data_IF_345843437290
#
_entry.id   IF_345843437290
#
_cell.length_a   1.000
_cell.length_b   1.000
_cell.length_c   1.000
_cell.angle_alpha   90.00
_cell.angle_beta   90.00
_cell.angle_gamma   90.00
#
_symmetry.space_group_name_H-M   'P 1'
#
loop_
_entity.id
_entity.type
_entity.pdbx_description
1 polymer ?
#
# COMPACT_ATOMS: atom_id res chain seq x y z
N UNK A 1 0.49 18.11 -6.64
CA UNK A 1 1.30 16.67 -7.35
C UNK A 1 0.43 16.07 -8.43
N UNK A 2 0.96 15.97 -9.35
CA UNK A 2 0.54 15.06 -10.65
C UNK A 2 1.06 14.09 -10.92
N UNK A 3 0.62 13.35 -11.93
CA UNK A 3 0.75 12.55 -12.69
C UNK A 3 1.10 12.78 -14.38
N UNK A 4 2.29 12.29 -15.08
CA UNK A 4 2.28 12.49 -16.79
C UNK A 4 2.75 11.30 -17.01
N UNK A 5 2.04 11.00 -18.07
CA UNK A 5 1.80 9.20 -18.80
C UNK A 5 1.55 9.74 -20.04
N UNK A 6 2.66 9.38 -21.26
CA UNK A 6 3.18 9.20 -21.95
C UNK A 6 2.70 7.73 -22.97
N UNK A 7 2.12 8.09 -23.61
CA UNK A 7 1.65 6.23 -24.73
C UNK A 7 1.94 6.74 -26.13
N UNK A 8 2.32 6.47 -26.57
CA UNK A 8 2.72 6.95 -28.10
C UNK A 8 2.76 8.35 -28.10
N UNK A 9 1.72 9.30 -29.00
CA UNK A 9 1.66 10.65 -29.12
C UNK A 9 0.62 11.56 -27.65
N UNK A 10 0.00 10.40 -27.33
CA UNK A 10 -0.82 10.99 -26.38
C UNK A 10 -0.29 11.03 -24.69
N UNK A 11 0.08 12.35 -24.23
CA UNK A 11 0.00 13.12 -23.00
C UNK A 11 -1.02 13.15 -22.39
N UNK A 12 -1.09 12.33 -21.07
CA UNK A 12 -2.15 12.32 -20.17
C UNK A 12 -1.49 13.20 -18.79
N UNK A 13 -2.40 14.20 -18.26
CA UNK A 13 -1.88 14.77 -17.03
C UNK A 13 -3.00 15.06 -16.12
N UNK A 14 -3.86 15.79 -16.80
CA UNK A 14 -5.08 16.06 -16.04
C UNK A 14 -6.23 14.59 -16.12
N UNK A 15 -6.21 13.30 -16.76
CA UNK A 15 -7.19 12.73 -16.27
C UNK A 15 -6.65 11.85 -15.14
N UNK A 16 -5.39 11.60 -15.00
CA UNK A 16 -4.65 10.72 -14.02
C UNK A 16 -4.57 10.82 -12.68
N UNK A 17 -5.48 9.73 -12.09
CA UNK A 17 -5.92 9.72 -10.87
C UNK A 17 -4.55 8.74 -10.09
N UNK A 18 -4.33 7.66 -10.43
CA UNK A 18 -3.64 6.56 -9.77
C UNK A 18 -2.72 5.99 -10.99
N UNK A 19 -1.53 5.82 -10.41
CA UNK A 19 -0.43 4.80 -11.30
C UNK A 19 0.07 3.85 -9.78
N UNK A 20 0.27 2.91 -10.09
CA UNK A 20 0.60 1.95 -9.22
C UNK A 20 1.82 0.42 -9.80
N UNK A 21 2.69 0.68 -9.79
CA UNK A 21 3.84 -0.56 -9.89
C UNK A 21 3.83 -1.89 -9.61
N UNK A 22 3.96 -3.00 -10.62
CA UNK A 22 4.52 -4.56 -9.48
C UNK A 22 5.68 -4.71 -9.74
N UNK A 23 6.28 -5.18 -9.49
CA UNK A 23 7.42 -6.20 -9.87
C UNK A 23 7.10 -7.68 -8.84
N UNK A 24 7.07 -8.44 -10.09
CA UNK A 24 6.51 -9.84 -10.06
C UNK A 24 7.93 -10.78 -9.75
N UNK A 25 8.44 -10.82 -8.67
CA UNK A 25 9.80 -11.78 -8.78
C UNK A 25 9.95 -13.28 -8.37
N UNK A 26 10.40 -14.39 -8.86
CA UNK A 26 9.77 -15.67 -9.04
C UNK A 26 10.26 -15.71 -7.49
N UNK A 27 9.75 -16.53 -6.43
CA UNK A 27 10.02 -17.30 -5.06
C UNK A 27 10.96 -18.36 -5.40
N UNK A 28 11.69 -18.76 -6.22
CA UNK A 28 13.09 -20.04 -6.69
C UNK A 28 13.95 -18.52 -6.76
N UNK A 29 15.32 -18.99 -5.91
CA UNK A 29 16.27 -18.88 -5.98
C UNK A 29 16.74 -18.55 -7.49
N UNK A 30 17.29 -19.47 -8.37
CA UNK A 30 17.43 -19.66 -9.86
C UNK A 30 16.52 -19.15 -10.81
N UNK A 31 15.61 -18.04 -10.04
CA UNK A 31 14.44 -17.69 -11.29
C UNK A 31 14.63 -16.08 -10.58
N UNK A 32 15.16 -15.59 -9.84
CA UNK A 32 14.97 -14.42 -9.34
C UNK A 32 15.59 -13.19 -10.15
N UNK A 33 16.07 -13.51 -11.35
CA UNK A 33 16.82 -12.65 -12.37
C UNK A 33 15.77 -12.41 -13.50
N UNK A 34 14.42 -12.94 -13.72
CA UNK A 34 13.57 -12.88 -14.47
C UNK A 34 12.28 -11.92 -14.00
N UNK A 35 12.33 -10.49 -13.47
CA UNK A 35 11.48 -10.08 -12.84
C UNK A 35 10.06 -9.62 -13.56
N UNK A 36 8.82 -10.16 -13.27
CA UNK A 36 7.57 -9.71 -13.90
C UNK A 36 7.39 -8.46 -13.84
N UNK A 37 7.60 -7.18 -14.93
CA UNK A 37 7.72 -5.74 -14.44
C UNK A 37 6.14 -5.04 -15.14
N UNK A 38 4.95 -4.81 -14.19
CA UNK A 38 3.69 -4.47 -14.47
C UNK A 38 3.16 -3.47 -14.13
N UNK A 39 2.20 -2.48 -14.24
CA UNK A 39 1.83 -1.11 -14.14
C UNK A 39 0.46 -0.83 -13.97
N UNK A 40 -0.54 -0.89 -13.32
CA UNK A 40 -1.78 -0.05 -13.51
C UNK A 40 -2.10 1.66 -13.48
N UNK A 41 -2.95 1.94 -14.55
CA UNK A 41 -2.79 3.47 -14.63
C UNK A 41 -4.27 3.65 -14.55
N UNK A 42 -4.86 4.36 -13.86
CA UNK A 42 -6.18 4.78 -13.57
C UNK A 42 -6.43 6.31 -13.63
N UNK A 43 -7.73 6.75 -14.35
CA UNK A 43 -8.10 7.96 -14.64
C UNK A 43 -9.19 8.28 -15.41
N UNK A 44 -9.19 9.67 -15.57
CA UNK A 44 -11.00 9.78 -16.17
C UNK A 44 -11.18 9.84 -17.88
N UNK A 45 -12.47 9.74 -18.57
CA UNK A 45 -12.25 9.40 -19.85
C UNK A 45 -12.94 10.74 -20.17
N UNK A 46 -13.89 11.66 -19.52
CA UNK A 46 -14.31 13.01 -19.88
C UNK A 46 -13.35 14.12 -19.66
N UNK A 47 -12.31 13.90 -20.39
CA UNK A 47 -11.21 15.51 -20.54
C UNK A 47 -11.25 15.34 -21.33
N UNK A 48 -10.37 16.22 -22.21
CA UNK A 48 -10.08 16.91 -23.47
C UNK A 48 -8.82 16.07 -24.03
N UNK A 49 -8.24 15.52 -23.05
CA UNK A 49 -6.94 15.00 -22.99
C UNK A 49 -7.50 13.05 -23.31
N UNK A 50 -7.00 12.96 -25.15
CA UNK A 50 -8.07 11.28 -26.04
C UNK A 50 -7.56 10.23 -25.60
N UNK A 51 -7.84 9.90 -24.14
CA UNK A 51 -7.87 8.49 -23.33
C UNK A 51 -8.52 7.76 -24.82
N UNK A 52 -9.26 7.69 -25.63
CA UNK A 52 -9.07 6.54 -26.80
C UNK A 52 -8.61 5.95 -27.36
N UNK A 53 -7.18 6.75 -27.50
CA UNK A 53 -6.38 5.56 -27.83
C UNK A 53 -5.82 4.42 -27.11
N UNK A 54 -5.74 4.68 -25.78
CA UNK A 54 -6.04 3.40 -24.74
C UNK A 54 -6.72 1.88 -24.77
N UNK A 55 -7.99 2.59 -25.14
CA UNK A 55 -8.74 1.66 -25.96
C UNK A 55 -8.72 1.13 -26.92
N UNK A 56 -8.21 1.56 -28.45
CA UNK A 56 -7.77 1.04 -29.22
C UNK A 56 -6.13 0.29 -28.93
N UNK A 57 -5.29 1.05 -28.04
CA UNK A 57 -4.18 -0.10 -28.21
C UNK A 57 -4.75 -1.24 -27.56
N UNK A 58 -6.18 -1.86 -26.62
CA UNK A 58 -6.62 -2.54 -26.05
C UNK A 58 -6.45 -3.50 -27.06
N UNK A 59 -6.88 -3.46 -27.67
CA UNK A 59 -7.77 -4.08 -29.16
C UNK A 59 -6.73 -4.81 -29.81
N UNK A 60 -5.06 -4.50 -29.77
CA UNK A 60 -4.32 -4.73 -30.24
C UNK A 60 -3.91 -6.60 -29.78
N UNK A 61 -3.81 -7.55 -30.12
CA UNK A 61 -3.01 -8.68 -29.92
C UNK A 61 -2.11 -8.94 -29.46
N UNK A 62 -1.48 -9.70 -28.43
CA UNK A 62 -0.07 -10.37 -28.04
C UNK A 62 0.97 -11.01 -29.20
N UNK A 63 0.20 -10.81 -30.44
CA UNK A 63 0.58 -11.46 -31.76
C UNK A 63 0.68 -10.45 -32.70
N UNK A 64 0.25 -9.04 -32.63
CA UNK A 64 0.51 -8.12 -33.81
C UNK A 64 1.98 -7.27 -32.95
N UNK A 65 3.34 -7.01 -34.27
CA UNK A 65 4.24 -6.57 -33.26
C UNK A 65 3.61 -4.93 -32.72
N UNK A 66 2.77 -4.14 -33.15
CA UNK A 66 1.97 -2.56 -33.21
C UNK A 66 1.86 -2.78 -31.86
N UNK A 67 1.36 -4.17 -30.75
CA UNK A 67 0.49 -3.90 -29.68
C UNK A 67 1.85 -3.49 -28.84
N UNK A 68 3.14 -3.48 -29.07
CA UNK A 68 4.04 -2.86 -28.31
C UNK A 68 4.44 -1.53 -27.92
N UNK A 69 4.53 -0.74 -27.53
CA UNK A 69 4.48 0.42 -27.05
C UNK A 69 5.49 0.72 -26.04
N UNK A 70 6.26 1.81 -26.28
CA UNK A 70 6.80 2.46 -25.08
C UNK A 70 5.78 3.34 -23.91
N UNK A 71 5.83 3.05 -22.85
CA UNK A 71 5.42 3.97 -22.32
C UNK A 71 6.36 4.78 -21.05
N UNK A 72 5.98 5.95 -21.04
CA UNK A 72 6.82 6.92 -19.79
C UNK A 72 6.01 7.41 -18.69
N UNK A 73 6.10 7.37 -17.85
CA UNK A 73 4.97 7.60 -16.44
C UNK A 73 5.93 7.93 -15.85
N UNK A 74 6.14 9.88 -15.46
CA UNK A 74 6.54 10.75 -14.60
C UNK A 74 5.36 11.62 -13.28
N UNK A 75 6.10 11.38 -12.25
CA UNK A 75 5.78 11.47 -11.25
C UNK A 75 6.37 13.31 -10.48
N UNK A 76 5.20 14.06 -10.14
CA UNK A 76 6.10 15.46 -10.33
C UNK A 76 5.47 16.21 -8.79
N UNK A 77 5.88 16.42 -8.01
CA UNK A 77 5.61 17.08 -6.58
C UNK A 77 6.14 18.51 -6.65
N UNK A 78 5.45 19.67 -6.26
CA UNK A 78 5.88 20.97 -5.61
C UNK A 78 6.80 21.02 -6.78
N UNK A 79 6.14 21.38 -8.26
CA UNK A 79 7.04 21.21 -9.92
C UNK A 79 8.45 20.49 -9.62
N UNK A 80 8.77 19.72 -9.18
CA UNK A 80 10.12 18.59 -8.71
C UNK A 80 9.76 17.64 -9.07
N UNK A 81 10.23 16.71 -10.57
CA UNK A 81 10.39 15.68 -11.20
C UNK A 81 11.04 14.39 -9.64
N UNK A 82 10.08 13.72 -9.34
CA UNK A 82 10.61 12.96 -8.12
C UNK A 82 10.66 11.38 -8.89
N UNK A 83 10.01 10.88 -9.66
CA UNK A 83 10.87 9.90 -10.44
C UNK A 83 9.66 9.76 -11.67
N UNK A 84 10.81 9.13 -12.59
CA UNK A 84 10.17 8.84 -14.11
C UNK A 84 10.65 7.33 -14.49
N UNK A 85 9.63 6.68 -15.24
CA UNK A 85 10.15 5.03 -15.03
C UNK A 85 9.06 4.75 -16.45
N UNK A 86 10.09 4.25 -17.37
CA UNK A 86 9.64 4.05 -18.72
C UNK A 86 9.80 2.84 -19.07
N UNK A 87 8.90 1.94 -19.40
CA UNK A 87 8.88 0.60 -19.81
C UNK A 87 8.59 0.93 -22.08
N UNK A 88 9.79 0.40 -21.99
CA UNK A 88 10.76 0.32 -23.34
C UNK A 88 9.55 -0.59 -24.05
N UNK A 89 8.91 -1.73 -24.24
CA UNK A 89 7.95 -2.59 -24.90
C UNK A 89 6.92 -3.14 -23.87
N UNK A 90 6.10 -2.28 -23.37
CA UNK A 90 5.01 -1.96 -22.95
C UNK A 90 3.84 -3.05 -23.81
N UNK A 91 3.13 -3.82 -23.31
CA UNK A 91 1.57 -4.57 -23.84
C UNK A 91 0.38 -4.52 -22.83
N UNK A 92 -0.86 -4.41 -23.15
CA UNK A 92 -2.18 -4.14 -22.85
C UNK A 92 -2.14 -6.01 -22.15
N UNK A 93 -2.03 -5.94 -21.01
CA UNK A 93 -2.89 -7.33 -20.61
C UNK A 93 -4.33 -6.91 -20.62
N UNK A 94 -4.98 -6.02 -19.71
CA UNK A 94 -6.22 -6.08 -19.73
C UNK A 94 -6.72 -4.93 -19.64
N UNK A 95 -8.04 -4.14 -20.16
CA UNK A 95 -8.47 -2.91 -20.11
C UNK A 95 -10.15 -2.65 -19.89
N UNK A 96 -10.15 -1.66 -19.03
CA UNK A 96 -11.80 -1.64 -18.50
C UNK A 96 -12.28 0.35 -18.33
N UNK A 97 -13.52 -0.19 -19.14
CA UNK A 97 -14.34 1.62 -18.26
C UNK A 97 -15.41 1.15 -17.73
N UNK A 98 -15.89 2.38 -16.43
CA UNK A 98 -16.75 2.38 -16.01
C UNK A 98 -17.12 3.61 -16.05
N UNK A 99 -18.81 3.48 -16.79
CA UNK A 99 -19.46 4.66 -16.53
C UNK A 99 -20.61 5.27 -15.91
N UNK A 100 -21.16 6.21 -15.10
CA UNK A 100 -22.24 6.40 -14.12
C UNK A 100 -22.56 7.54 -14.24
N UNK A 101 -23.88 7.55 -14.36
CA UNK A 101 -24.65 8.55 -14.31
C UNK A 101 -25.21 8.63 -13.16
N UNK A 102 -24.52 8.23 -12.21
CA UNK A 102 -24.60 9.31 -10.85
C UNK A 102 -23.19 10.22 -10.87
N UNK A 103 -22.24 9.65 -10.71
CA UNK A 103 -21.32 10.83 -10.99
C UNK A 103 -21.06 11.82 -11.95
N UNK A 104 -21.18 11.16 -13.07
CA UNK A 104 -21.56 12.59 -14.35
C UNK A 104 -20.05 12.18 -14.73
N UNK A 105 -19.13 11.18 -14.76
CA UNK A 105 -18.20 10.88 -15.17
C UNK A 105 -17.65 9.42 -15.30
N UNK A 106 -17.45 9.09 -15.91
CA UNK A 106 -16.42 8.04 -16.75
C UNK A 106 -15.12 7.41 -16.16
N UNK A 107 -14.80 6.21 -15.55
CA UNK A 107 -13.00 6.08 -15.39
C UNK A 107 -13.02 4.93 -16.07
N UNK A 108 -11.36 5.14 -16.50
CA UNK A 108 -10.42 3.93 -17.24
C UNK A 108 -10.03 3.46 -16.12
N UNK A 109 -9.44 2.10 -16.51
CA UNK A 109 -8.26 1.72 -15.54
C UNK A 109 -7.34 0.62 -16.71
N UNK A 110 -6.23 0.94 -17.50
CA UNK A 110 -4.93 -0.03 -17.89
C UNK A 110 -4.30 -0.49 -17.23
N UNK A 111 -4.13 -2.01 -17.68
CA UNK A 111 -3.35 -3.08 -17.37
C UNK A 111 -2.04 -3.17 -18.21
N UNK A 112 -1.04 -3.03 -17.93
CA UNK A 112 -0.04 -2.66 -18.80
C UNK A 112 1.30 -3.80 -18.20
N UNK A 113 2.16 -4.84 -19.09
CA UNK A 113 3.35 -5.17 -18.84
C UNK A 113 4.70 -5.35 -19.49
N UNK A 114 5.53 -5.16 -19.09
CA UNK A 114 6.98 -5.08 -20.01
C UNK A 114 6.85 -6.58 -20.09
N UNK A 115 7.38 -6.37 -21.81
CA UNK A 115 7.98 -7.63 -22.30
C UNK A 115 9.25 -8.06 -21.95
N UNK A 116 9.57 -9.41 -21.83
CA UNK A 116 10.62 -10.04 -20.90
C UNK A 116 11.82 -9.38 -21.61
N UNK A 117 12.93 -10.07 -20.59
CA UNK A 117 14.39 -9.38 -21.48
C UNK A 117 14.68 -7.94 -21.89
N UNK A 118 13.91 -6.87 -21.35
CA UNK A 118 13.55 -5.61 -22.05
C UNK A 118 14.13 -4.67 -20.34
N UNK A 119 14.56 -3.48 -21.09
CA UNK A 119 15.16 -2.54 -20.19
C UNK A 119 14.46 -1.54 -19.51
N UNK A 120 13.69 -1.03 -17.96
CA UNK A 120 13.10 -0.35 -17.37
C UNK A 120 14.03 0.82 -16.70
N UNK A 121 13.49 1.76 -17.72
CA UNK A 121 14.30 3.28 -16.92
C UNK A 121 13.83 3.91 -15.81
N UNK A 122 14.27 3.85 -14.87
CA UNK A 122 13.74 3.98 -13.20
C UNK A 122 14.80 5.66 -13.09
N UNK A 123 14.55 6.53 -13.38
CA UNK A 123 15.32 8.05 -12.59
C UNK A 123 14.39 8.45 -11.66
N UNK A 124 14.93 9.11 -10.52
CA UNK A 124 14.33 9.79 -9.86
C UNK A 124 15.58 10.54 -8.61
N UNK A 125 14.71 10.97 -7.40
CA UNK A 125 15.67 12.25 -7.04
C UNK A 125 16.49 11.51 -6.09
N UNK A 126 17.52 10.47 -6.28
CA UNK A 126 18.42 10.22 -5.05
C UNK A 126 18.95 10.94 -4.15
N UNK A 127 18.27 11.33 -2.82
CA UNK A 127 18.89 12.41 -2.72
C UNK A 127 20.57 12.19 -2.28
N UNK A 128 21.19 12.70 -2.45
CA UNK A 128 22.74 12.88 -2.29
C UNK A 128 24.00 13.20 -3.54
N UNK A 129 24.25 14.76 -3.47
CA UNK A 129 24.86 15.37 -4.26
C UNK A 129 26.18 15.50 -3.55
N UNK A 130 27.07 14.48 -3.84
CA UNK A 130 28.45 14.44 -3.42
C UNK A 130 29.30 15.68 -4.38
N UNK A 131 30.06 16.84 -3.91
CA UNK A 131 30.55 17.53 -4.38
C UNK A 131 31.75 17.18 -5.61
N UNK A 132 31.70 17.64 -6.61
CA UNK A 132 32.46 17.67 -7.80
C UNK A 132 32.12 18.43 -8.81
N UNK A 133 32.80 19.93 -9.14
CA UNK A 133 33.00 20.62 -9.69
C UNK A 133 33.51 20.41 -11.30
N UNK A 134 32.45 20.94 -12.48
CA UNK A 134 33.14 21.53 -13.52
C UNK A 134 32.52 22.61 -14.49
N UNK A 135 32.78 24.10 -14.06
CA UNK A 135 32.18 25.04 -14.63
C UNK A 135 32.38 25.03 -15.93
N UNK A 136 31.24 26.03 -16.70
CA UNK A 136 31.47 26.51 -17.45
C UNK A 136 30.52 28.09 -17.76
N UNK A 137 31.05 29.15 -18.03
CA UNK A 137 29.84 30.39 -17.89
C UNK A 137 29.53 31.02 -19.58
N UNK A 138 28.48 31.66 -19.09
CA UNK A 138 28.16 33.05 -20.35
C UNK A 138 26.84 33.62 -19.24
N UNK A 139 26.90 34.51 -19.97
CA UNK A 139 26.23 36.37 -19.63
C UNK A 139 25.20 36.09 -20.26
N UNK A 140 24.19 37.57 -19.06
CA UNK A 140 23.27 38.57 -20.21
C UNK A 140 22.35 38.62 -18.76
N UNK A 141 22.15 39.82 -17.80
CA UNK A 141 21.91 41.27 -18.24
C UNK A 141 20.39 41.54 -18.61
N UNK A 142 19.85 42.58 -18.11
CA UNK A 142 19.72 43.71 -17.16
C UNK A 142 18.38 43.47 -16.51
N UNK A 143 18.25 44.13 -15.35
CA UNK A 143 17.54 45.50 -14.97
C UNK A 143 16.03 45.87 -15.83
N UNK A 144 15.45 46.44 -15.34
CA UNK A 144 15.20 47.08 -13.79
C UNK A 144 13.77 48.20 -13.30
N UNK A 145 13.50 48.03 -12.01
CA UNK A 145 12.22 49.25 -11.60
C UNK A 145 11.26 49.58 -11.86
N UNK A 146 10.32 50.00 -11.36
CA UNK A 146 9.72 50.41 -10.03
C UNK A 146 8.39 51.02 -9.68
N UNK A 147 8.04 50.69 -8.63
CA UNK A 147 6.66 51.14 -8.23
C UNK A 147 5.84 52.36 -8.04
N UNK A 148 4.78 52.54 -7.85
CA UNK A 148 4.21 53.89 -6.94
C UNK A 148 2.88 53.35 -6.05
N UNK A 149 2.94 53.17 -4.58
CA UNK A 149 1.78 53.96 -3.50
C UNK A 149 0.34 54.09 -4.51
N UNK A 150 -0.41 53.92 -2.86
CA UNK A 150 -0.80 54.85 -2.06
C UNK A 150 -1.49 54.38 -1.06
N UNK A 151 -1.94 55.04 0.34
CA UNK A 151 -1.89 54.01 1.70
C UNK A 151 -3.58 55.53 2.55
N UNK A 152 -3.70 54.91 3.15
CA UNK A 152 -4.53 55.65 4.27
C UNK A 152 -5.71 56.52 4.41
N UNK A 153 -6.74 56.36 5.02
CA UNK A 153 -7.38 55.98 5.88
C UNK A 153 -8.94 56.08 6.12
N UNK A 154 -9.51 55.36 7.27
CA UNK A 154 -9.73 56.14 8.66
C UNK A 154 -10.35 54.86 9.45
N UNK A 155 -11.36 55.70 10.84
CA UNK A 155 -12.14 54.69 11.42
C UNK A 155 -13.55 54.77 11.20
N UNK A 156 -15.19 54.73 11.96
CA UNK A 156 -15.25 53.65 13.43
C UNK A 156 -16.57 52.97 13.37
N UNK A 157 -16.69 52.53 14.23
CA UNK A 157 -18.22 52.06 15.20
C UNK A 157 -18.88 50.84 15.00
N UNK A 158 -19.01 50.39 15.96
CA UNK A 158 -19.68 49.05 16.26
C UNK A 158 -21.24 49.13 17.13
N UNK A 159 -21.58 48.18 17.49
CA UNK A 159 -21.26 46.77 17.53
C UNK A 159 -22.27 45.57 16.84
N UNK A 160 -22.16 44.60 16.63
CA UNK A 160 -23.10 43.12 16.89
C UNK A 160 -22.36 41.44 16.33
N UNK A 161 -22.37 40.66 17.27
CA UNK A 161 -22.13 39.26 17.12
C UNK A 161 -21.88 38.47 15.56
N UNK A 162 -20.61 38.09 15.18
CA UNK A 162 -20.55 36.78 14.79
C UNK A 162 -19.16 36.48 15.06
N UNK A 163 -18.89 35.15 14.36
CA UNK A 163 -17.64 33.87 14.50
C UNK A 163 -16.19 34.54 14.78
N UNK A 164 -15.44 33.84 15.62
CA UNK A 164 -13.40 33.82 15.16
C UNK A 164 -12.96 33.57 13.71
N UNK A 165 -12.50 34.29 13.14
CA UNK A 165 -12.12 33.99 12.09
C UNK A 165 -11.08 33.09 11.85
N UNK A 166 -11.09 32.22 10.30
CA UNK A 166 -9.96 31.26 10.78
C UNK A 166 -8.72 31.19 10.72
N UNK A 167 -8.46 32.46 10.71
CA UNK A 167 -6.87 32.60 10.69
C UNK A 167 -6.00 32.56 11.96
N UNK A 168 -7.02 33.47 12.85
CA UNK A 168 -6.39 33.17 14.12
C UNK A 168 -5.91 31.87 14.71
N UNK A 169 -6.80 30.65 14.17
CA UNK A 169 -6.29 29.34 14.84
C UNK A 169 -5.40 28.76 13.75
N UNK A 170 -4.68 29.25 12.56
CA UNK A 170 -3.62 29.10 11.52
C UNK A 170 -2.49 29.11 12.07
N UNK A 171 -2.37 30.38 12.76
CA UNK A 171 -1.55 31.51 13.34
C UNK A 171 -1.13 30.38 14.48
N UNK A 172 -2.09 30.24 15.52
CA UNK A 172 -1.25 29.63 16.59
C UNK A 172 -1.55 27.94 16.55
N UNK A 173 -1.50 27.48 15.33
CA UNK A 173 -0.81 26.08 15.00
C UNK A 173 0.77 26.16 14.47
N UNK A 174 0.73 27.45 13.84
CA UNK A 174 2.18 27.52 13.07
C UNK A 174 2.77 28.20 14.52
N UNK A 175 2.61 28.79 15.46
CA UNK A 175 3.39 29.08 16.71
C UNK A 175 3.78 27.54 17.28
N UNK A 176 2.88 26.54 17.25
CA UNK A 176 3.57 24.96 18.12
C UNK A 176 4.44 24.64 16.76
N UNK A 177 4.57 24.58 15.82
CA UNK A 177 5.34 24.11 14.60
C UNK A 177 6.70 24.84 14.01
N UNK A 178 6.78 26.01 14.45
CA UNK A 178 8.40 26.28 14.25
C UNK A 178 9.09 27.11 15.25
N UNK A 179 10.25 26.25 15.47
CA UNK A 179 10.62 26.14 16.92
C UNK A 179 11.82 24.87 16.64
N UNK A 180 12.54 25.57 15.93
CA UNK A 180 13.68 24.59 15.52
C UNK A 180 14.10 24.55 14.09
N UNK A 181 14.24 24.93 13.73
CA UNK A 181 15.39 25.53 12.86
C UNK A 181 16.95 25.39 12.91
N UNK A 182 17.56 24.33 13.65
CA UNK A 182 19.31 24.19 13.64
C UNK A 182 19.46 22.81 13.17
N UNK A 183 20.37 23.35 12.28
CA UNK A 183 21.45 22.04 11.85
C UNK A 183 21.83 21.03 13.00
N UNK A 184 21.44 20.24 12.80
CA UNK A 184 21.06 18.81 13.86
C UNK A 184 21.31 17.65 13.17
N UNK A 185 22.04 16.57 13.16
CA UNK A 185 21.45 15.11 12.63
C UNK A 185 20.37 14.37 13.04
N UNK A 186 19.33 14.65 12.64
CA UNK A 186 18.25 14.35 12.88
C UNK A 186 18.09 12.69 12.87
N UNK A 187 18.96 11.91 13.10
CA UNK A 187 18.44 10.75 13.12
C UNK A 187 17.33 10.43 14.07
N UNK A 188 16.28 9.20 13.36
CA UNK A 188 15.08 8.81 13.98
C UNK A 188 15.03 8.96 15.14
N UNK A 189 14.23 8.91 15.87
CA UNK A 189 14.26 8.98 17.47
C UNK A 189 14.31 7.25 18.25
N UNK A 190 13.43 6.15 16.72
CA UNK A 190 14.49 4.76 16.05
C UNK A 190 15.85 4.61 16.51
N UNK A 191 16.99 5.90 15.59
CA UNK A 191 18.18 5.48 15.42
C UNK A 191 18.47 5.67 16.41
N UNK A 192 18.41 6.90 17.66
CA UNK A 192 18.50 7.26 18.91
C UNK A 192 18.29 6.32 20.01
N UNK A 193 17.54 5.30 19.73
CA UNK A 193 17.27 4.36 20.65
C UNK A 193 18.04 3.12 20.39
N UNK A 194 18.53 2.93 19.09
CA UNK A 194 19.12 1.47 18.45
C UNK A 194 20.29 2.29 18.76
N UNK A 195 21.23 3.28 18.76
CA UNK A 195 22.58 3.73 19.01
C UNK A 195 22.65 3.74 20.34
N UNK A 196 22.10 3.52 21.69
CA UNK A 196 22.12 3.80 22.77
C UNK A 196 21.85 5.22 23.55
N UNK A 197 21.89 6.51 22.33
CA UNK A 197 21.73 8.01 22.95
C UNK A 197 20.55 8.21 23.11
N UNK A 198 19.35 7.52 23.29
CA UNK A 198 18.00 7.42 24.10
C UNK A 198 17.29 6.03 24.58
N UNK A 199 16.90 6.68 25.68
CA UNK A 199 15.87 6.06 26.04
C UNK A 199 14.48 5.14 25.19
N UNK A 200 13.68 3.99 25.27
CA UNK A 200 12.01 3.30 25.09
C UNK A 200 11.15 4.36 25.37
N UNK A 201 11.01 5.95 25.06
CA UNK A 201 10.40 6.87 25.51
C UNK A 201 9.00 6.71 24.54
N UNK A 202 8.07 7.97 25.01
CA UNK A 202 6.69 7.89 24.23
C UNK A 202 7.04 8.29 22.70
N UNK A 203 8.13 8.64 22.02
CA UNK A 203 7.90 9.29 20.18
C UNK A 203 8.87 8.14 19.98
N UNK A 204 9.64 7.05 21.05
CA UNK A 204 10.14 5.92 20.32
C UNK A 204 9.11 4.88 19.81
N UNK A 205 8.01 4.81 21.11
CA UNK A 205 7.33 3.86 21.13
C UNK A 205 6.12 3.99 19.74
N UNK A 206 6.05 6.17 19.79
CA UNK A 206 5.16 6.04 18.51
C UNK A 206 5.13 6.09 17.24
N UNK A 207 6.74 6.13 17.31
CA UNK A 207 7.44 5.79 15.85
C UNK A 207 7.77 4.42 15.36
N UNK A 208 7.93 3.31 16.47
CA UNK A 208 7.50 2.11 16.46
C UNK A 208 5.93 1.93 15.90
N UNK A 209 5.06 2.19 16.65
CA UNK A 209 3.77 2.07 16.09
C UNK A 209 3.43 2.52 14.91
N UNK A 210 4.26 3.28 14.67
CA UNK A 210 3.51 3.92 12.87
C UNK A 210 4.56 3.09 11.52
N UNK A 211 5.46 2.38 12.54
CA UNK A 211 6.34 1.70 11.31
C UNK A 211 5.23 0.01 11.09
N UNK A 212 5.11 -0.38 12.48
CA UNK A 212 4.50 -1.80 12.74
C UNK A 212 2.83 -1.07 12.08
N UNK A 213 2.19 -0.03 12.22
CA UNK A 213 1.09 -0.29 11.79
C UNK A 213 1.07 -0.25 9.71
N UNK A 214 2.13 0.56 9.56
CA UNK A 214 2.55 -0.26 8.01
C UNK A 214 2.63 -1.28 7.41
N UNK A 215 3.25 -2.09 8.52
CA UNK A 215 3.16 -3.54 7.85
C UNK A 215 2.34 -4.54 8.60
N UNK A 216 1.58 -4.79 9.22
CA UNK A 216 -0.11 -4.18 9.45
C UNK A 216 -1.10 -4.47 8.22
N UNK A 217 -1.02 -2.92 7.85
CA UNK A 217 -2.06 -2.50 7.12
C UNK A 217 -1.43 -2.93 5.28
N UNK A 218 -0.43 -2.92 5.34
CA UNK A 218 0.30 -3.32 3.71
C UNK A 218 -0.41 -4.52 3.47
N UNK A 219 -0.56 -5.43 4.36
CA UNK A 219 -1.54 -6.98 4.64
C UNK A 219 -0.04 -8.20 3.75
N UNK A 220 1.00 -7.65 3.74
CA UNK A 220 2.18 -8.78 3.11
C UNK A 220 2.59 -9.33 4.69
N UNK A 221 3.00 -10.48 4.30
CA UNK A 221 3.63 -11.21 5.18
C UNK A 221 5.35 -10.21 5.46
N UNK A 222 5.68 -10.48 6.92
CA UNK A 222 6.56 -9.50 7.55
C UNK A 222 6.91 -9.86 8.77
N UNK A 223 8.23 -9.74 9.07
CA UNK A 223 8.54 -10.35 10.36
C UNK A 223 8.97 -9.07 11.38
N UNK A 224 9.10 -9.65 13.24
CA UNK A 224 9.49 -8.64 13.47
C UNK A 224 11.03 -8.45 13.53
N UNK A 225 12.00 -9.46 13.30
CA UNK A 225 13.25 -9.63 13.63
C UNK A 225 14.17 -8.64 12.24
N UNK A 226 13.12 -8.95 10.98
CA UNK A 226 13.40 -8.34 9.70
C UNK A 226 12.88 -7.52 9.34
N UNK A 227 11.49 -6.99 9.44
CA UNK A 227 10.85 -5.78 9.07
C UNK A 227 10.66 -4.55 9.93
N UNK A 228 10.99 -4.96 11.19
CA UNK A 228 10.86 -3.65 12.29
C UNK A 228 12.41 -3.09 12.61
N UNK A 229 13.19 -1.93 12.40
CA UNK A 229 14.20 -1.84 12.54
C UNK A 229 14.65 -2.11 14.07
N UNK A 230 15.87 -2.76 14.58
CA UNK A 230 16.33 -3.46 16.04
C UNK A 230 15.05 -4.23 16.47
N UNK A 231 14.12 -4.36 15.36
CA UNK A 231 12.92 -5.62 16.24
C UNK A 231 13.15 -6.65 17.00
N UNK A 232 14.36 -7.83 16.28
CA UNK A 232 14.76 -8.98 16.63
C UNK A 232 15.27 -8.41 18.39
N UNK A 233 15.86 -7.55 18.99
CA UNK A 233 16.22 -6.98 20.28
C UNK A 233 15.23 -6.36 20.75
N UNK A 234 13.90 -6.12 19.96
CA UNK A 234 12.85 -5.52 20.84
C UNK A 234 12.46 -6.73 21.70
N UNK A 235 12.13 -6.54 23.51
CA UNK A 235 11.27 -7.48 24.26
C UNK A 235 9.95 -7.50 23.91
N UNK A 236 9.58 -8.45 24.40
CA UNK A 236 8.25 -9.21 24.25
C UNK A 236 7.07 -8.21 25.03
N UNK A 237 7.94 -7.57 25.81
CA UNK A 237 7.24 -6.36 26.49
C UNK A 237 7.23 -5.18 25.73
N UNK A 238 7.92 -4.68 25.04
CA UNK A 238 7.96 -3.78 24.09
C UNK A 238 7.22 -4.10 22.64
N UNK A 239 7.37 -5.05 22.24
CA UNK A 239 6.37 -5.50 20.95
C UNK A 239 5.06 -5.43 21.10
N UNK A 240 4.74 -5.63 22.84
CA UNK A 240 3.27 -5.64 22.97
C UNK A 240 2.91 -3.80 23.35
N UNK A 241 3.75 -3.11 23.92
CA UNK A 241 3.50 -1.68 23.99
C UNK A 241 3.61 -0.91 22.95
N UNK A 242 4.23 -1.58 21.67
CA UNK A 242 3.64 -1.33 20.14
C UNK A 242 2.38 -0.94 19.68
N UNK A 243 2.77 -2.50 19.75
CA UNK A 243 0.73 -3.29 19.93
C UNK A 243 0.01 -2.34 20.16
N UNK A 244 -0.16 -2.32 21.31
CA UNK A 244 -0.93 -1.55 22.00
C UNK A 244 -1.29 -0.10 21.94
N UNK A 245 -0.34 0.55 21.62
CA UNK A 245 -0.10 1.73 21.59
C UNK A 245 -0.78 1.88 19.87
N UNK A 246 -0.36 1.52 18.99
CA UNK A 246 -0.70 1.57 17.11
C UNK A 246 -2.65 1.36 17.39
N UNK A 247 -2.88 0.44 18.18
CA UNK A 247 -4.24 -0.19 18.36
C UNK A 247 -5.13 1.64 19.05
N UNK A 248 -3.98 1.64 20.44
CA UNK A 248 -4.75 3.06 21.05
C UNK A 248 -5.00 4.10 19.93
N UNK A 249 -3.98 4.55 19.03
CA UNK A 249 -3.92 6.01 18.79
C UNK A 249 -4.31 5.08 16.90
N UNK A 250 -5.38 4.61 17.22
CA UNK A 250 -5.81 4.25 15.88
C UNK A 250 -5.20 3.90 14.39
N UNK A 251 -4.09 3.40 14.77
CA UNK A 251 -3.53 3.38 13.64
C UNK A 251 -3.88 1.62 12.94
N UNK A 252 -3.77 1.20 13.72
CA UNK A 252 -4.38 -0.34 13.43
C UNK A 252 -6.21 -0.64 14.54
N UNK A 253 -7.19 -1.38 13.61
CA UNK A 253 -7.94 -1.20 14.18
C UNK A 253 -8.00 -2.33 15.44
N UNK A 254 -9.00 -2.50 16.45
CA UNK A 254 -8.83 -2.99 17.65
C UNK A 254 -10.29 -4.33 17.31
N UNK A 255 -9.38 -5.81 17.47
CA UNK A 255 -10.05 -6.67 17.31
C UNK A 255 -10.67 -7.35 18.49
N UNK A 256 -11.71 -7.12 18.96
CA UNK A 256 -12.34 -7.56 20.23
C UNK A 256 -11.70 -9.69 20.31
N UNK A 257 -11.12 -9.76 21.41
CA UNK A 257 -10.84 -11.44 21.54
C UNK A 257 -11.63 -11.96 22.69
N UNK A 258 -13.21 -13.05 22.18
CA UNK A 258 -14.21 -13.32 22.72
C UNK A 258 -13.56 -14.77 23.85
N UNK A 259 -13.54 -14.47 25.02
CA UNK A 259 -12.80 -15.58 26.11
C UNK A 259 -13.97 -16.51 26.12
N UNK A 260 -13.60 -17.89 25.67
CA UNK A 260 -14.67 -18.77 25.61
C UNK A 260 -14.27 -20.16 26.54
N UNK A 261 -14.66 -20.47 27.48
CA UNK A 261 -13.94 -21.57 28.56
C UNK A 261 -13.62 -22.87 27.15
N UNK A 262 -12.63 -23.80 27.91
CA UNK A 262 -11.88 -24.77 27.50
C UNK A 262 -11.10 -24.36 26.79
N UNK A 263 -11.26 -23.21 25.98
CA UNK A 263 -10.18 -22.51 24.92
C UNK A 263 -9.04 -21.57 25.07
N UNK A 264 -7.99 -21.59 24.54
CA UNK A 264 -6.46 -21.22 25.21
C UNK A 264 -6.62 -19.58 24.85
N UNK A 265 -7.23 -19.44 23.75
CA UNK A 265 -7.05 -17.92 22.93
C UNK A 265 -8.51 -16.97 22.97
N UNK A 266 -9.14 -17.69 22.80
CA UNK A 266 -10.77 -16.75 22.66
C UNK A 266 -10.58 -16.74 20.84
N UNK A 267 -11.86 -15.93 20.63
CA UNK A 267 -12.18 -16.25 19.35
C UNK A 267 -12.40 -14.37 18.81
N UNK A 268 -11.88 -14.43 17.61
CA UNK A 268 -11.36 -13.01 17.14
C UNK A 268 -12.49 -12.36 16.38
N UNK A 269 -13.19 -10.76 16.59
CA UNK A 269 -14.81 -11.00 16.76
C UNK A 269 -13.69 -9.70 15.35
N UNK A 270 -13.52 -10.60 14.27
CA UNK A 270 -13.57 -9.46 12.68
C UNK A 270 -14.39 -8.94 12.35
N UNK A 271 -15.85 -9.64 12.96
CA UNK A 271 -17.16 -9.24 12.16
C UNK A 271 -17.34 -7.79 12.83
N UNK A 272 -17.07 -7.90 14.24
CA UNK A 272 -17.41 -6.83 15.17
C UNK A 272 -16.53 -5.51 15.11
N UNK A 273 -15.50 -5.69 14.35
CA UNK A 273 -14.40 -4.46 14.01
C UNK A 273 -14.33 -4.03 12.12
N UNK A 274 -15.45 -5.08 11.75
CA UNK A 274 -15.75 -3.75 10.33
C UNK A 274 -14.43 -4.59 9.80
N UNK A 275 -14.25 -6.01 9.47
CA UNK A 275 -12.91 -6.86 8.80
C UNK A 275 -12.94 -7.83 8.04
N UNK A 276 -14.50 -8.35 8.19
CA UNK A 276 -15.16 -8.89 7.64
C UNK A 276 -14.97 -8.71 5.48
N UNK A 277 -14.66 -8.95 5.08
CA UNK A 277 -14.86 -7.90 3.70
C UNK A 277 -16.49 -9.08 2.91
N UNK A 278 -15.59 -10.38 3.14
CA UNK A 278 -17.28 -11.18 3.12
C UNK A 278 -17.31 -12.53 3.08
N UNK A 279 -18.18 -13.28 3.44
CA UNK A 279 -18.58 -14.41 4.15
C UNK A 279 -19.37 -15.57 3.02
N UNK A 280 -18.38 -17.01 3.19
CA UNK A 280 -19.21 -18.17 2.69
C UNK A 280 -19.30 -19.17 3.30
N UNK A 281 -20.07 -20.12 3.48
CA UNK A 281 -20.37 -21.14 4.29
C UNK A 281 -19.60 -22.38 3.80
N UNK A 282 -18.98 -22.78 4.11
CA UNK A 282 -17.82 -24.13 3.41
C UNK A 282 -18.74 -25.55 3.56
N UNK A 283 -18.93 -26.24 2.34
CA UNK A 283 -19.51 -27.79 2.36
C UNK A 283 -19.06 -28.52 3.33
N UNK A 284 -19.73 -29.50 3.98
CA UNK A 284 -19.66 -30.28 5.48
C UNK A 284 -18.59 -30.91 5.02
N UNK A 285 -18.46 -31.77 3.45
CA UNK A 285 -17.48 -32.83 3.22
C UNK A 285 -16.31 -32.11 3.10
N UNK A 286 -15.70 -30.71 3.01
CA UNK A 286 -14.93 -30.57 3.10
C UNK A 286 -14.47 -29.61 4.47
N UNK A 287 -15.16 -29.70 5.37
CA UNK A 287 -14.79 -29.68 6.66
C UNK A 287 -13.44 -29.69 7.32
N UNK A 288 -12.99 -30.94 6.93
CA UNK A 288 -11.96 -32.34 7.44
C UNK A 288 -11.51 -32.07 6.65
N UNK A 289 -11.30 -31.60 5.10
CA UNK A 289 -9.99 -31.63 4.35
C UNK A 289 -8.58 -30.35 4.90
N UNK A 290 -7.63 -30.16 4.26
CA UNK A 290 -6.43 -29.46 4.27
C UNK A 290 -7.04 -28.09 4.15
N UNK A 291 -5.83 -27.02 4.76
CA UNK A 291 -6.70 -25.82 4.02
C UNK A 291 -6.21 -24.71 2.61
N UNK A 292 -5.24 -25.61 1.92
CA UNK A 292 -5.08 -25.44 0.40
C UNK A 292 -6.20 -25.81 -0.41
N UNK A 293 -6.97 -27.16 0.47
CA UNK A 293 -7.92 -27.74 -0.83
C UNK A 293 -9.41 -26.77 -0.14
N UNK A 294 -9.20 -26.32 1.00
CA UNK A 294 -10.82 -25.47 1.34
C UNK A 294 -10.17 -23.78 0.85
N UNK A 295 -9.27 -23.29 0.59
CA UNK A 295 -8.50 -22.39 0.59
C UNK A 295 -9.37 -22.37 -1.10
N UNK A 296 -8.33 -23.45 -1.86
CA UNK A 296 -9.09 -23.48 -3.26
C UNK A 296 -10.54 -23.24 -3.63
N UNK A 297 -11.55 -23.92 -2.76
CA UNK A 297 -12.78 -23.63 -3.25
C UNK A 297 -13.25 -22.45 -2.99
N UNK A 298 -13.28 -21.87 -1.57
CA UNK A 298 -13.36 -20.93 -1.28
C UNK A 298 -12.94 -19.55 -2.29
N UNK A 299 -12.05 -20.09 -2.89
CA UNK A 299 -11.60 -18.86 -4.01
C UNK A 299 -12.01 -19.12 -4.92
N UNK A 300 -12.79 -19.79 -5.54
CA UNK A 300 -13.25 -20.54 -6.40
C UNK A 300 -15.19 -20.17 -6.80
N UNK A 301 -15.27 -20.03 -5.30
CA UNK A 301 -16.78 -19.24 -5.25
C UNK A 301 -16.43 -17.79 -4.56
N UNK A 302 -15.50 -17.20 -3.87
CA UNK A 302 -15.95 -16.04 -4.16
C UNK A 302 -15.13 -14.82 -5.79
N UNK A 303 -14.43 -15.84 -6.62
CA UNK A 303 -14.20 -15.12 -7.81
C UNK A 303 -15.85 -14.88 -8.83
N UNK A 304 -16.97 -15.91 -8.30
CA UNK A 304 -17.69 -16.03 -8.73
C UNK A 304 -19.10 -15.19 -7.83
N UNK A 305 -19.06 -15.10 -6.15
CA UNK A 305 -19.76 -14.14 -6.05
C UNK A 305 -19.66 -12.56 -6.09
N UNK A 306 -18.38 -12.18 -6.19
CA UNK A 306 -17.75 -11.25 -5.76
C UNK A 306 -16.43 -10.72 -6.61
N UNK A 307 -16.56 -10.90 -8.53
CA UNK A 307 -15.49 -10.69 -9.08
C UNK A 307 -14.51 -9.43 -8.69
N UNK A 308 -15.47 -8.27 -8.51
CA UNK A 308 -15.02 -7.16 -8.41
C UNK A 308 -13.37 -7.10 -7.22
N UNK A 309 -13.25 -8.10 -5.88
CA UNK A 309 -12.50 -7.94 -5.46
C UNK A 309 -10.86 -8.25 -6.04
N UNK A 310 -10.67 -8.95 -6.87
CA UNK A 310 -9.94 -9.60 -7.82
C UNK A 310 -9.67 -8.29 -8.78
N UNK A 311 -8.46 -7.59 -8.58
CA UNK A 311 -7.80 -6.87 -9.60
C UNK A 311 -7.86 -6.93 -11.35
N UNK A 312 -8.49 -6.40 -12.32
CA UNK A 312 -8.27 -6.51 -13.33
C UNK A 312 -7.53 -7.00 -13.94
N UNK A 313 -6.93 -7.81 -15.02
CA UNK A 313 -5.65 -8.69 -15.27
C UNK A 313 -4.97 -9.29 -13.88
N UNK A 314 -5.71 -9.67 -13.30
CA UNK A 314 -4.98 -10.35 -12.19
C UNK A 314 -5.70 -12.06 -12.77
N UNK A 315 -4.29 -12.40 -12.70
CA UNK A 315 -4.13 -14.08 -13.09
C UNK A 315 -4.12 -14.95 -11.61
N UNK A 316 -4.10 -14.84 -10.62
CA UNK A 316 -4.08 -15.31 -9.46
C UNK A 316 -5.17 -15.87 -8.49
N UNK A 317 -5.71 -17.19 -8.17
CA UNK A 317 -6.45 -17.55 -7.37
C UNK A 317 -7.00 -16.87 -6.55
N UNK A 318 -6.24 -16.05 -5.92
CA UNK A 318 -6.27 -16.03 -4.48
C UNK A 318 -6.49 -14.15 -4.50
N UNK A 319 -7.40 -13.60 -3.55
CA UNK A 319 -7.82 -12.24 -3.44
C UNK A 319 -6.96 -11.37 -2.74
N UNK A 320 -6.04 -10.28 -3.45
CA UNK A 320 -4.59 -10.01 -2.75
C UNK A 320 -4.74 -9.30 -1.21
N UNK A 321 -3.57 -9.09 -0.69
CA UNK A 321 -4.07 -9.22 0.87
C UNK A 321 -4.80 -9.50 1.68
N UNK A 322 -5.54 -10.46 1.34
CA UNK A 322 -6.46 -11.33 2.03
C UNK A 322 -6.02 -12.49 2.89
N UNK A 323 -6.74 -12.89 4.04
CA UNK A 323 -6.61 -14.18 4.20
C UNK A 323 -7.94 -15.17 4.26
N UNK A 324 -8.68 -16.40 4.33
CA UNK A 324 -9.66 -16.83 4.81
C UNK A 324 -9.09 -17.24 6.27
N UNK A 325 -10.45 -17.18 7.10
CA UNK A 325 -10.42 -17.23 8.79
C UNK A 325 -11.67 -17.99 9.44
N UNK A 326 -11.28 -19.28 9.65
CA UNK A 326 -12.34 -20.09 10.17
C UNK A 326 -12.35 -19.88 11.21
N UNK A 327 -14.08 -19.74 11.26
CA UNK A 327 -14.59 -18.51 12.46
C UNK A 327 -14.83 -19.78 13.64
N UNK A 328 -15.57 -18.59 14.87
CA UNK A 328 -16.32 -20.14 15.52
C UNK A 328 -17.39 -20.80 15.09
N UNK A 329 -18.42 -20.35 14.25
CA UNK A 329 -19.28 -20.81 13.93
C UNK A 329 -19.43 -21.80 12.81
N UNK A 330 -19.89 -23.19 12.97
CA UNK A 330 -19.63 -24.12 11.83
C UNK A 330 -19.64 -23.97 10.48
N UNK A 331 -18.75 -24.05 9.43
CA UNK A 331 -18.93 -24.01 8.04
C UNK A 331 -18.52 -22.24 7.85
N UNK A 332 -18.66 -21.56 8.40
CA UNK A 332 -18.93 -20.12 7.94
C UNK A 332 -17.32 -19.47 8.06
N UNK A 333 -17.03 -19.05 6.58
CA UNK A 333 -15.91 -19.21 6.46
C UNK A 333 -15.53 -16.82 6.18
N UNK A 334 -15.02 -16.75 6.71
CA UNK A 334 -14.44 -15.31 6.66
C UNK A 334 -13.50 -14.67 5.53
N UNK A 335 -13.69 -13.67 4.66
CA UNK A 335 -12.47 -13.42 4.23
C UNK A 335 -12.13 -12.08 4.78
N UNK A 336 -10.61 -11.82 5.29
CA UNK A 336 -10.06 -10.95 6.03
C UNK A 336 -8.99 -10.13 5.67
N UNK A 337 -8.46 -9.26 5.81
CA UNK A 337 -7.37 -8.68 5.84
C UNK A 337 -6.50 -8.90 6.24
N UNK A 338 -4.64 -10.11 5.42
CA UNK A 338 -3.65 -10.78 6.45
C UNK A 338 -3.49 -9.75 7.65
N UNK A 339 -2.60 -8.79 7.09
CA UNK A 339 -1.70 -8.46 8.19
C UNK A 339 -2.53 -8.17 9.35
N UNK A 340 -4.06 -7.33 9.32
CA UNK A 340 -4.33 -7.89 10.87
C UNK A 340 -5.01 -9.34 11.46
N UNK A 341 -4.64 -9.88 10.54
CA UNK A 341 -5.81 -11.45 11.04
C UNK A 341 -4.17 -11.73 11.63
N UNK A 342 -3.04 -12.03 11.01
CA UNK A 342 -1.40 -12.30 11.83
C UNK A 342 -1.16 -11.58 13.05
N UNK A 343 -1.62 -10.98 13.42
CA UNK A 343 -1.08 -9.95 14.41
C UNK A 343 -2.18 -10.75 16.11
N UNK A 344 -3.47 -11.16 15.67
CA UNK A 344 -4.10 -11.46 16.95
C UNK A 344 -3.80 -12.95 16.94
N UNK A 345 -3.44 -13.69 17.82
CA UNK A 345 -3.49 -15.21 18.57
C UNK A 345 -5.08 -15.49 19.17
N UNK A 346 -5.78 -16.11 18.01
CA UNK A 346 -6.46 -16.40 18.38
C UNK A 346 -7.08 -17.91 18.22
N UNK A 347 -8.54 -18.55 18.90
CA UNK A 347 -8.86 -19.97 18.14
C UNK A 347 -9.72 -19.45 17.36
N UNK A 348 -10.49 -20.44 16.25
CA UNK A 348 -11.18 -20.68 15.51
C UNK A 348 -11.68 -22.05 14.88
N UNK A 349 -12.43 -22.23 13.65
CA UNK A 349 -12.70 -23.45 13.21
C UNK A 349 -12.16 -24.60 13.68
N UNK A 350 -10.78 -24.39 13.28
CA UNK A 350 -9.44 -25.41 12.64
C UNK A 350 -8.64 -25.62 14.52
N UNK A 351 -9.12 -25.11 15.58
CA UNK A 351 -9.10 -25.40 17.46
C UNK A 351 -9.82 -26.43 17.34
N UNK A 352 -8.84 -27.15 18.56
CA UNK A 352 -8.98 -28.69 19.15
C UNK A 352 -10.75 -28.53 19.67
N UNK A 353 -11.55 -29.27 19.37
CA UNK A 353 -12.85 -29.30 19.58
C UNK A 353 -13.84 -28.93 18.53
N UNK A 354 -13.53 -28.03 17.26
CA UNK A 354 -14.15 -27.21 16.64
C UNK A 354 -13.95 -28.05 15.59
N UNK A 355 -15.28 -27.00 14.63
CA UNK A 355 -15.96 -27.78 13.36
C UNK A 355 -14.97 -28.42 12.18
N UNK A 356 -13.89 -27.68 12.13
CA UNK A 356 -12.98 -27.86 10.74
C UNK A 356 -11.66 -28.43 12.08
N UNK A 357 -11.35 -29.13 13.34
CA UNK A 357 -10.47 -29.74 13.44
C UNK A 357 -9.88 -31.45 12.78
N UNK A 358 -9.54 -31.18 12.09
CA UNK A 358 -9.02 -32.18 11.28
C UNK A 358 -7.57 -32.89 11.66
N UNK A 359 -7.49 -34.34 11.54
CA UNK A 359 -6.24 -35.05 12.67
C UNK A 359 -5.37 -34.70 11.71
N UNK A 360 -4.13 -33.81 11.42
CA UNK A 360 -3.16 -33.50 10.53
C UNK A 360 -2.56 -34.91 10.38
N UNK A 361 -2.36 -35.04 8.93
CA UNK A 361 -1.21 -36.36 8.52
C UNK A 361 -0.04 -35.96 8.68
N UNK A 362 0.51 -36.86 9.37
CA UNK A 362 1.72 -36.53 9.97
C UNK A 362 2.75 -36.84 8.62
N UNK A 363 3.24 -35.55 7.99
CA UNK A 363 4.50 -35.70 7.15
C UNK A 363 5.67 -36.20 7.45
N UNK A 364 5.65 -37.70 6.65
CA UNK A 364 6.92 -38.50 6.77
C UNK A 364 8.36 -37.70 6.70
N UNK A 365 8.84 -37.37 8.14
CA UNK A 365 9.66 -36.57 8.23
C UNK A 365 11.02 -37.11 7.69
N UNK A 366 11.33 -35.76 6.68
CA UNK A 366 12.54 -35.76 6.10
C UNK A 366 13.64 -35.76 6.64
N UNK A 367 14.19 -37.18 6.76
CA UNK A 367 14.93 -36.73 7.97
C UNK A 367 16.22 -35.98 7.93
N UNK A 368 16.11 -35.31 9.49
CA UNK A 368 17.82 -34.59 9.10
C UNK A 368 18.74 -35.28 9.21
N UNK A 369 19.73 -34.86 8.17
CA UNK A 369 20.85 -35.47 8.42
C UNK A 369 21.68 -35.41 9.32
N UNK A 370 22.21 -36.26 9.79
CA UNK A 370 22.79 -35.83 11.29
C UNK A 370 24.39 -35.09 10.85
N UNK A 371 24.52 -34.02 11.71
CA UNK A 371 26.23 -34.15 12.37
C UNK A 371 26.70 -35.31 12.53
N UNK A 372 27.94 -35.45 11.67
CA UNK A 372 28.92 -36.43 12.14
C UNK A 372 29.38 -35.69 13.34
N UNK A 373 30.25 -36.43 14.15
CA UNK A 373 30.70 -35.97 14.94
C UNK A 373 32.34 -35.64 14.24
#
# INVERSE_FOLDING_TARGET
MSYKVTVLDAVLEDCIEHVTFYVDTPNHYDMRNDPKNSMIITGKIDTEEGTAVLYQWALLPATNPDCYKEVTVEYTKDNQLVRKVCFSKAFVVDYSEIYSNHAGVGTFTLYIRQFRGKDIECVGQTTQPSTVEQSLTEEVVEEVEVAKKQNSVAEKVSPSKSAMNITDRIAKQKEMMDNGNGVIDSKSAIDKYIAGDKDFDNNVLQEYSNSYAKLVNSNEVWSWDEDIPNGENLTAAQRKKIKDNAVKSNLVKDVKIKKVEGQKFGYADFKGAGLVIEEIDLPQDLWLVDDDTQFKWLNSEIKKKNPNLFPIGYVGEKVPGTTWHHSEIPGNMQLVPTGIHNIYTHNGGRSTGNWACASRKKSTGKKRRGKSK
#
